data_IF_897908198845
#
_entry.id   IF_897908198845
#
_cell.length_a   1.000
_cell.length_b   1.000
_cell.length_c   1.000
_cell.angle_alpha   90.00
_cell.angle_beta   90.00
_cell.angle_gamma   90.00
#
_symmetry.space_group_name_H-M   'P 1'
#
loop_
_entity.id
_entity.type
_entity.pdbx_description
1 polymer ?
#
# COMPACT_ATOMS: atom_id res chain seq x y z
N UNK A 1 55.18 -38.16 23.96
CA UNK A 1 53.72 -38.38 23.12
C UNK A 1 52.70 -37.68 23.64
N UNK A 2 52.28 -36.53 23.45
CA UNK A 2 51.45 -35.66 23.51
C UNK A 2 50.57 -35.88 22.29
N UNK A 3 49.25 -36.33 22.89
CA UNK A 3 48.31 -36.76 21.97
C UNK A 3 47.54 -35.16 22.40
N UNK A 4 47.20 -34.48 21.71
CA UNK A 4 46.37 -32.61 22.10
C UNK A 4 45.20 -33.69 21.12
N UNK A 5 43.64 -33.97 21.42
CA UNK A 5 42.57 -34.02 21.34
C UNK A 5 42.09 -32.48 20.79
N UNK A 6 41.44 -32.57 19.28
CA UNK A 6 40.59 -31.30 19.18
C UNK A 6 39.56 -31.72 19.41
N UNK A 7 39.26 -31.36 20.08
CA UNK A 7 37.47 -31.35 20.56
C UNK A 7 37.06 -30.41 19.14
N UNK A 8 36.72 -30.30 18.45
CA UNK A 8 35.36 -29.86 17.74
C UNK A 8 34.05 -29.85 18.44
N UNK A 9 34.02 -28.69 19.06
CA UNK A 9 32.68 -28.25 19.38
C UNK A 9 31.63 -27.60 18.24
N UNK A 10 30.98 -29.14 17.74
CA UNK A 10 29.77 -28.73 16.73
C UNK A 10 28.37 -28.19 18.29
N UNK A 11 28.79 -26.69 17.89
CA UNK A 11 27.57 -26.00 18.28
C UNK A 11 26.18 -26.70 17.51
N UNK A 12 25.47 -27.72 18.25
CA UNK A 12 24.50 -27.43 18.31
C UNK A 12 23.39 -26.89 18.24
N UNK A 13 22.70 -25.91 17.13
CA UNK A 13 22.05 -25.06 17.27
C UNK A 13 20.82 -25.26 17.94
N UNK A 14 20.19 -25.56 19.14
CA UNK A 14 18.90 -26.02 19.39
C UNK A 14 18.21 -25.84 18.58
N UNK A 15 17.15 -26.88 18.62
CA UNK A 15 15.78 -26.37 17.49
C UNK A 15 15.08 -25.21 18.75
N UNK A 16 14.39 -24.27 17.97
CA UNK A 16 14.45 -23.29 18.23
C UNK A 16 12.50 -23.32 17.46
N UNK A 17 11.42 -23.66 18.01
CA UNK A 17 10.39 -23.20 18.04
C UNK A 17 9.89 -21.90 18.20
N UNK A 18 9.93 -21.09 16.96
CA UNK A 18 9.66 -19.73 16.87
C UNK A 18 8.06 -19.21 16.48
N UNK A 19 7.21 -19.04 17.52
CA UNK A 19 5.91 -18.29 16.79
C UNK A 19 5.90 -16.89 16.40
N UNK A 20 5.17 -16.57 15.18
CA UNK A 20 4.89 -15.49 14.79
C UNK A 20 4.04 -14.96 15.07
N UNK A 21 3.46 -13.99 15.32
CA UNK A 21 2.07 -12.90 15.13
C UNK A 21 2.20 -12.06 13.80
N UNK A 22 1.34 -12.39 12.68
CA UNK A 22 0.75 -11.96 11.57
C UNK A 22 0.22 -10.85 11.70
N UNK A 23 -0.24 -10.06 11.40
CA UNK A 23 -1.32 -9.11 10.97
C UNK A 23 -1.56 -8.17 9.93
N UNK A 24 -3.53 -8.11 9.23
CA UNK A 24 -3.41 -7.14 8.44
C UNK A 24 -4.63 -6.05 9.40
N UNK A 25 -4.88 -5.29 8.38
CA UNK A 25 -6.76 -4.19 8.60
C UNK A 25 -7.30 -4.87 7.60
N UNK A 26 -7.00 -5.27 6.37
CA UNK A 26 -7.83 -6.26 5.71
C UNK A 26 -8.46 -7.73 5.90
N UNK A 27 -9.15 -7.97 5.45
CA UNK A 27 -9.68 -9.38 5.38
C UNK A 27 -9.04 -9.89 3.64
N UNK A 28 -8.97 -11.64 3.58
CA UNK A 28 -7.86 -12.12 2.63
C UNK A 28 -8.53 -12.22 1.47
N UNK A 29 -10.00 -11.26 1.35
CA UNK A 29 -10.55 -10.68 -0.03
C UNK A 29 -9.69 -9.60 -1.18
N UNK A 30 -8.74 -8.97 0.02
CA UNK A 30 -8.07 -8.66 -1.03
C UNK A 30 -6.60 -8.79 -1.56
N UNK A 31 -6.21 -8.73 -2.81
CA UNK A 31 -4.95 -9.11 -3.02
C UNK A 31 -3.73 -9.18 -1.95
N UNK A 32 -3.01 -8.03 -1.67
CA UNK A 32 -2.15 -8.07 -0.55
C UNK A 32 -2.38 -8.69 0.82
N UNK A 33 -3.57 -9.47 0.82
CA UNK A 33 -3.91 -10.39 2.12
C UNK A 33 -3.84 -11.43 1.86
N UNK A 34 -4.60 -11.92 0.74
CA UNK A 34 -4.59 -13.28 0.39
C UNK A 34 -2.77 -13.63 0.33
N UNK A 35 -2.18 -13.29 -0.66
CA UNK A 35 -0.97 -13.85 -0.89
C UNK A 35 0.10 -14.01 0.31
N UNK A 36 -0.16 -12.72 1.41
CA UNK A 36 0.57 -12.98 2.66
C UNK A 36 -0.19 -14.70 3.08
N UNK A 37 -1.67 -14.87 3.27
CA UNK A 37 -1.80 -16.15 3.89
C UNK A 37 -1.55 -17.43 2.70
N UNK A 38 -1.41 -17.28 1.46
CA UNK A 38 -1.70 -18.37 0.44
C UNK A 38 -0.13 -18.47 0.00
N UNK A 39 1.27 -17.75 -0.38
CA UNK A 39 2.28 -17.68 -0.76
C UNK A 39 3.36 -17.23 0.22
N UNK A 40 3.22 -16.13 0.58
CA UNK A 40 4.53 -15.61 1.63
C UNK A 40 4.80 -16.41 2.97
N UNK A 41 3.79 -16.70 3.13
CA UNK A 41 3.79 -17.49 4.66
C UNK A 41 4.84 -19.06 4.47
N UNK A 42 3.34 -19.76 3.15
CA UNK A 42 4.19 -21.21 3.04
C UNK A 42 5.43 -21.37 2.53
N UNK A 43 5.81 -20.00 1.59
CA UNK A 43 6.99 -20.30 1.14
C UNK A 43 8.69 -19.89 2.30
N UNK A 44 7.95 -19.07 3.35
CA UNK A 44 8.80 -18.76 4.52
C UNK A 44 8.98 -19.82 4.92
N UNK A 45 8.26 -20.79 5.84
CA UNK A 45 7.90 -22.45 5.92
C UNK A 45 9.14 -22.60 5.48
N UNK A 46 8.76 -22.88 4.18
CA UNK A 46 9.52 -24.07 3.61
C UNK A 46 11.12 -23.62 3.33
N UNK A 47 11.40 -22.21 3.29
CA UNK A 47 12.92 -21.98 3.10
C UNK A 47 13.84 -22.03 4.45
N UNK A 48 12.72 -21.48 5.42
CA UNK A 48 13.35 -21.98 6.57
C UNK A 48 13.87 -23.27 6.87
N UNK A 49 12.68 -24.48 6.79
CA UNK A 49 12.84 -26.18 7.03
C UNK A 49 14.21 -26.97 5.88
N UNK A 50 14.11 -25.81 4.71
CA UNK A 50 15.36 -26.38 4.08
C UNK A 50 16.80 -25.72 4.74
N UNK A 51 17.02 -24.87 5.43
CA UNK A 51 18.27 -24.67 6.28
C UNK A 51 18.19 -24.90 7.88
N UNK A 52 17.22 -24.97 8.12
CA UNK A 52 16.72 -25.47 9.59
C UNK A 52 15.86 -26.42 9.48
N UNK A 53 16.21 -28.00 9.50
CA UNK A 53 15.22 -28.77 9.42
C UNK A 53 14.28 -28.92 11.19
N UNK A 54 15.19 -28.47 11.85
CA UNK A 54 14.67 -28.81 13.49
C UNK A 54 13.54 -27.27 13.81
N UNK A 55 13.41 -26.50 13.06
CA UNK A 55 13.13 -25.20 13.44
C UNK A 55 11.49 -25.47 13.30
N UNK A 56 10.68 -25.07 14.19
CA UNK A 56 9.22 -25.22 13.84
C UNK A 56 8.79 -23.58 14.02
N UNK A 57 7.85 -23.21 12.80
CA UNK A 57 7.51 -22.35 13.23
C UNK A 57 5.80 -22.43 13.11
N UNK A 58 5.14 -21.54 13.96
CA UNK A 58 3.73 -21.27 14.17
C UNK A 58 3.45 -20.27 14.31
N UNK A 59 1.88 -19.70 13.82
CA UNK A 59 1.56 -18.73 13.39
C UNK A 59 0.15 -18.63 14.01
N UNK A 60 -0.04 -17.13 14.60
CA UNK A 60 -1.48 -16.30 14.85
C UNK A 60 -1.52 -15.55 13.78
N UNK A 61 -2.29 -15.91 13.05
CA UNK A 61 -2.66 -15.33 11.60
C UNK A 61 -4.28 -14.31 12.19
N UNK A 62 -4.05 -12.51 11.94
CA UNK A 62 -4.64 -11.92 12.35
C UNK A 62 -5.40 -11.01 10.81
N UNK A 63 -6.33 -11.22 10.18
CA UNK A 63 -6.65 -10.65 9.26
C UNK A 63 -8.12 -10.06 9.27
N UNK A 64 -7.85 -8.66 9.56
CA UNK A 64 -8.79 -7.84 9.84
C UNK A 64 -9.04 -7.59 11.13
N UNK A 65 -8.32 -8.23 12.40
CA UNK A 65 -9.38 -8.54 13.41
C UNK A 65 -8.43 -8.24 14.67
N UNK A 66 -7.01 -7.97 14.47
CA UNK A 66 -5.87 -7.30 16.09
C UNK A 66 -6.36 -6.14 16.18
N UNK A 67 -5.99 -5.10 15.07
CA UNK A 67 -6.13 -3.60 15.08
C UNK A 67 -7.36 -3.26 13.41
N UNK A 68 -7.37 -1.94 13.61
CA UNK A 68 -8.08 -1.06 12.50
C UNK A 68 -7.32 -0.45 11.50
N UNK A 69 -7.69 0.44 10.46
CA UNK A 69 -6.78 0.52 9.49
C UNK A 69 -5.52 1.64 10.10
N UNK A 70 -6.48 2.45 11.13
CA UNK A 70 -5.32 3.89 11.17
C UNK A 70 -4.58 3.27 12.99
N UNK A 71 -4.95 1.70 13.33
CA UNK A 71 -3.93 1.58 14.05
C UNK A 71 -2.94 0.71 13.98
N UNK A 72 -2.45 0.41 12.56
CA UNK A 72 -1.90 -1.14 11.84
C UNK A 72 -0.04 -0.56 12.53
N UNK A 73 0.11 0.60 12.34
CA UNK A 73 1.86 1.06 12.74
C UNK A 73 1.74 0.96 13.98
N UNK A 74 1.43 1.63 14.76
CA UNK A 74 0.84 1.47 16.30
C UNK A 74 1.41 0.22 16.91
N UNK A 75 0.43 -0.63 16.55
CA UNK A 75 0.50 -2.20 16.95
C UNK A 75 1.46 -3.14 16.42
N UNK A 76 1.80 -2.57 15.40
CA UNK A 76 3.65 -3.34 15.21
C UNK A 76 4.85 -2.79 15.69
N UNK A 77 4.81 -1.57 15.71
CA UNK A 77 5.14 -0.92 16.79
C UNK A 77 5.17 -1.71 18.16
N UNK A 78 4.64 -1.37 18.64
CA UNK A 78 4.53 -2.17 20.22
C UNK A 78 4.42 -3.63 20.53
N UNK A 79 4.58 -4.59 19.00
CA UNK A 79 4.66 -5.69 18.67
C UNK A 79 3.68 -6.39 19.29
N UNK A 80 2.12 -5.94 19.04
CA UNK A 80 0.89 -6.75 18.97
C UNK A 80 1.27 -7.90 17.64
N UNK A 81 1.52 -7.43 16.59
CA UNK A 81 2.36 -8.20 15.81
C UNK A 81 3.76 -8.24 15.50
N UNK A 82 4.51 -9.40 15.24
CA UNK A 82 5.52 -9.25 15.08
C UNK A 82 5.65 -9.14 13.79
N UNK A 83 5.09 -9.05 12.42
CA UNK A 83 4.65 -9.01 10.90
C UNK A 83 3.78 -8.44 10.73
N UNK A 84 3.26 -7.51 10.10
CA UNK A 84 2.30 -6.60 9.76
C UNK A 84 1.89 -6.09 8.16
N UNK A 85 1.04 -5.76 7.96
CA UNK A 85 0.54 -4.75 6.95
C UNK A 85 0.31 -3.66 7.42
N UNK A 86 1.20 -2.72 6.82
CA UNK A 86 0.88 -1.10 7.67
C UNK A 86 0.55 -0.08 6.30
N UNK A 87 -0.45 0.41 6.38
CA UNK A 87 -1.11 1.57 5.91
C UNK A 87 -0.72 2.62 5.87
N UNK A 88 0.53 2.74 5.28
CA UNK A 88 1.06 4.19 5.03
C UNK A 88 0.49 5.47 4.92
N UNK A 89 -0.47 5.53 3.92
CA UNK A 89 -1.53 6.47 3.34
C UNK A 89 -2.31 7.15 4.57
N UNK A 90 -2.23 6.18 5.50
CA UNK A 90 -2.87 7.04 6.72
C UNK A 90 -2.30 7.81 8.09
N UNK A 91 -0.68 7.19 7.36
CA UNK A 91 0.18 7.58 8.21
C UNK A 91 1.17 8.85 7.87
N UNK A 92 0.67 9.75 7.12
CA UNK A 92 1.23 10.99 6.30
C UNK A 92 2.29 11.69 7.37
N UNK A 93 1.77 12.10 9.32
CA UNK A 93 2.24 12.95 10.02
C UNK A 93 3.44 11.58 10.43
N UNK A 94 3.78 10.41 10.41
CA UNK A 94 4.67 9.57 10.59
C UNK A 94 6.10 9.09 9.66
N UNK A 95 5.33 8.96 8.70
CA UNK A 95 5.42 8.50 7.38
C UNK A 95 5.53 9.10 5.81
N UNK A 96 5.61 10.67 6.52
CA UNK A 96 6.02 11.02 5.34
C UNK A 96 6.55 11.01 3.66
N UNK A 97 7.56 10.68 3.86
CA UNK A 97 8.22 10.56 2.38
C UNK A 97 7.68 9.07 1.86
N UNK A 98 7.22 8.16 2.41
CA UNK A 98 6.59 6.88 2.00
C UNK A 98 4.98 6.92 1.59
N UNK A 99 4.51 8.18 1.93
CA UNK A 99 3.31 8.64 1.14
C UNK A 99 3.88 9.49 -0.10
N UNK A 100 5.02 9.54 -0.87
CA UNK A 100 4.82 10.17 -1.72
C UNK A 100 4.15 10.31 -2.96
N UNK A 101 3.13 8.62 -3.21
CA UNK A 101 2.56 8.38 -4.40
C UNK A 101 1.46 9.00 -4.35
N UNK A 102 0.62 9.11 -2.92
CA UNK A 102 -0.73 9.88 -2.45
C UNK A 102 -0.66 11.22 -2.86
N UNK A 103 0.70 11.92 -2.78
CA UNK A 103 0.83 13.58 -2.68
C UNK A 103 1.05 13.37 -4.61
N UNK A 104 1.04 13.09 -5.23
CA UNK A 104 1.21 12.87 -6.64
C UNK A 104 -0.15 11.97 -7.82
N UNK A 105 -1.11 12.36 -7.90
CA UNK A 105 -2.13 12.16 -8.76
C UNK A 105 -1.40 11.75 -9.76
N UNK A 106 -2.58 11.06 -10.54
CA UNK A 106 -2.23 10.40 -11.94
C UNK A 106 -0.60 10.65 -12.52
N UNK A 107 -0.33 10.23 -11.83
CA UNK A 107 1.28 9.19 -12.10
C UNK A 107 1.58 8.20 -13.09
N UNK A 108 0.55 7.08 -13.06
CA UNK A 108 0.55 5.92 -13.73
C UNK A 108 -0.29 5.10 -13.06
N UNK A 109 -1.06 4.02 -14.13
CA UNK A 109 -1.86 2.77 -14.15
C UNK A 109 -0.96 1.81 -13.48
N UNK A 110 0.30 1.75 -14.01
CA UNK A 110 0.80 0.95 -14.38
C UNK A 110 1.63 0.38 -12.70
N UNK A 111 0.61 -0.50 -12.00
CA UNK A 111 1.04 -0.64 -10.44
C UNK A 111 2.32 -1.63 -10.48
N UNK A 112 3.07 -2.68 -11.34
CA UNK A 112 3.92 -3.17 -11.32
C UNK A 112 4.72 -2.28 -11.65
N UNK A 113 4.96 -1.44 -12.11
CA UNK A 113 6.34 -1.07 -12.88
C UNK A 113 6.16 0.28 -11.29
N UNK A 114 5.41 0.73 -11.12
CA UNK A 114 5.20 1.61 -9.54
C UNK A 114 5.65 0.98 -8.26
N UNK A 115 5.09 -0.26 -8.12
CA UNK A 115 6.19 -1.20 -7.23
C UNK A 115 7.29 -1.45 -6.88
N UNK A 116 8.05 -1.61 -8.08
CA UNK A 116 9.25 -1.82 -8.36
C UNK A 116 9.67 -0.26 -7.93
N UNK A 117 9.80 0.60 -8.93
CA UNK A 117 10.48 1.69 -8.15
C UNK A 117 10.07 2.48 -6.81
N UNK A 118 9.49 1.73 -6.36
CA UNK A 118 8.77 2.69 -4.64
C UNK A 118 9.88 1.60 -4.01
N UNK A 119 10.06 0.39 -4.04
CA UNK A 119 11.06 -0.70 -3.65
C UNK A 119 12.19 -0.45 -3.47
N UNK A 120 13.22 0.68 -4.67
CA UNK A 120 14.31 0.54 -4.68
C UNK A 120 14.35 2.33 -4.31
N UNK A 121 13.45 3.09 -4.15
CA UNK A 121 13.35 4.16 -3.70
C UNK A 121 13.97 3.92 -2.11
N UNK A 122 12.86 2.96 -1.15
CA UNK A 122 13.02 2.51 -0.14
C UNK A 122 14.68 1.59 0.23
N UNK A 123 14.94 1.05 -1.15
CA UNK A 123 16.51 0.29 -0.74
C UNK A 123 17.57 1.33 -1.24
N UNK A 124 17.36 2.42 -1.37
CA UNK A 124 18.36 3.67 -2.30
C UNK A 124 18.66 4.92 -1.64
N UNK A 125 17.32 5.26 -0.45
CA UNK A 125 17.36 6.56 0.09
C UNK A 125 17.13 5.97 1.68
N UNK A 126 18.41 6.26 2.40
CA UNK A 126 18.54 6.13 3.80
C UNK A 126 17.13 6.65 4.29
N UNK A 127 16.82 8.01 4.38
CA UNK A 127 15.95 8.57 5.16
C UNK A 127 14.42 8.14 4.87
N UNK A 128 13.97 7.27 3.46
CA UNK A 128 12.79 6.75 3.19
C UNK A 128 12.61 5.30 4.46
N UNK A 129 13.87 4.86 4.65
CA UNK A 129 14.17 3.71 5.98
C UNK A 129 14.22 4.07 7.16
N UNK A 130 14.76 4.95 7.16
CA UNK A 130 14.83 5.47 8.85
C UNK A 130 13.33 6.21 8.97
N UNK A 131 12.90 6.67 8.78
CA UNK A 131 11.16 7.10 9.11
C UNK A 131 10.50 5.81 9.31
N UNK A 132 10.71 4.73 9.14
CA UNK A 132 9.80 3.33 9.33
C UNK A 132 10.72 2.66 10.63
N UNK A 133 11.79 3.05 10.88
CA UNK A 133 12.80 2.54 11.69
C UNK A 133 12.98 3.49 13.07
N UNK A 134 12.34 4.85 12.72
CA UNK A 134 11.80 5.64 13.85
C UNK A 134 10.46 5.57 14.51
N UNK A 135 9.83 4.52 14.24
CA UNK A 135 8.56 3.93 14.33
C UNK A 135 8.94 1.79 14.99
N UNK A 136 9.95 1.77 15.24
CA UNK A 136 10.25 0.61 15.82
C UNK A 136 9.95 -0.52 14.45
N UNK A 137 9.62 -0.16 13.44
CA UNK A 137 9.36 -1.03 12.34
C UNK A 137 10.44 -1.20 11.16
N UNK A 138 10.73 -2.44 10.53
CA UNK A 138 11.36 -2.75 9.26
C UNK A 138 10.85 -2.63 8.42
N UNK A 139 10.60 -1.92 7.20
CA UNK A 139 10.19 -1.90 6.00
C UNK A 139 10.79 -3.36 5.52
N UNK A 140 9.72 -3.98 5.25
CA UNK A 140 10.27 -5.39 4.04
C UNK A 140 9.87 -5.27 2.41
N UNK A 141 8.72 -4.63 2.38
CA UNK A 141 8.71 -4.67 0.94
C UNK A 141 7.02 -3.80 0.38
N UNK A 142 6.94 -2.83 -0.62
CA UNK A 142 5.86 -2.34 -0.65
C UNK A 142 4.77 -2.73 -1.23
N UNK A 143 3.60 -2.16 -0.97
CA UNK A 143 2.27 -3.21 -1.14
C UNK A 143 1.54 -1.64 -2.03
N UNK A 144 0.57 -2.30 -2.99
CA UNK A 144 0.08 -1.18 -4.21
C UNK A 144 -1.94 -1.75 -4.17
N UNK A 145 -2.04 -0.39 -4.94
CA UNK A 145 -3.42 -0.96 -5.01
C UNK A 145 -3.67 0.06 -6.51
N UNK A 146 -4.48 -0.95 -7.39
CA UNK A 146 -5.14 -0.16 -8.45
C UNK A 146 -5.34 0.51 -8.63
N UNK A 147 -5.40 1.51 -9.78
CA UNK A 147 -6.13 2.69 -9.95
C UNK A 147 -7.40 2.56 -9.42
N UNK A 148 -7.18 4.32 -9.22
CA UNK A 148 -8.33 4.91 -7.83
C UNK A 148 -9.46 5.40 -9.22
N UNK A 149 -10.59 5.02 -8.41
CA UNK A 149 -11.87 5.58 -9.50
C UNK A 149 -12.82 6.16 -8.62
N UNK A 150 -13.99 6.63 -8.88
CA UNK A 150 -15.03 7.20 -8.35
C UNK A 150 -16.33 6.88 -8.49
N UNK A 151 -16.78 6.00 -7.29
CA UNK A 151 -17.92 5.54 -7.31
C UNK A 151 -19.13 6.11 -6.54
N UNK A 152 -20.59 6.38 -7.16
CA UNK A 152 -21.11 7.87 -6.15
C UNK A 152 -22.52 7.17 -6.60
N UNK A 153 -23.45 7.59 -5.86
CA UNK A 153 -25.08 7.12 -5.78
C UNK A 153 -25.81 8.44 -6.78
N UNK A 154 -24.99 9.04 -7.67
CA UNK A 154 -25.18 10.23 -8.37
C UNK A 154 -24.29 9.73 -9.88
N UNK A 155 -25.19 10.29 -11.18
CA UNK A 155 -23.75 10.18 -12.18
C UNK A 155 -22.69 11.26 -12.07
N UNK A 156 -21.61 10.76 -12.37
CA UNK A 156 -20.53 11.97 -12.70
C UNK A 156 -20.06 12.47 -14.03
N UNK A 157 -20.75 13.57 -14.57
CA UNK A 157 -20.26 14.02 -16.11
C UNK A 157 -18.72 14.70 -16.24
N UNK A 158 -19.10 15.92 -14.89
CA UNK A 158 -18.14 16.66 -14.87
C UNK A 158 -17.64 16.97 -13.65
N UNK A 159 -16.02 17.42 -13.26
CA UNK A 159 -15.68 17.75 -12.13
C UNK A 159 -16.36 18.42 -11.05
N UNK A 160 -16.97 19.55 -11.59
CA UNK A 160 -18.06 20.11 -10.67
C UNK A 160 -19.25 19.39 -10.16
N UNK A 161 -19.47 18.23 -10.96
CA UNK A 161 -20.50 17.66 -10.07
C UNK A 161 -20.45 16.91 -8.50
N UNK A 162 -19.62 17.08 -8.45
CA UNK A 162 -18.71 16.43 -6.65
C UNK A 162 -18.80 18.09 -5.65
N UNK A 163 -19.40 19.19 -6.11
CA UNK A 163 -18.96 20.45 -5.25
C UNK A 163 -20.84 19.98 -4.28
N UNK A 164 -20.65 19.96 -3.19
CA UNK A 164 -21.01 19.73 -1.62
C UNK A 164 -21.58 18.43 -1.47
N UNK A 165 -20.82 17.28 -2.47
CA UNK A 165 -20.80 16.16 -2.17
C UNK A 165 -20.15 15.36 -1.17
N UNK A 166 -20.37 14.40 0.22
CA UNK A 166 -19.69 13.63 0.95
C UNK A 166 -18.60 12.85 0.25
N UNK A 167 -17.29 13.02 -0.01
CA UNK A 167 -16.87 12.08 -0.80
C UNK A 167 -15.80 10.96 0.21
N UNK A 168 -15.75 9.86 -0.01
CA UNK A 168 -15.29 8.61 0.97
C UNK A 168 -13.28 8.92 0.25
N UNK A 169 -12.08 9.09 1.29
CA UNK A 169 -11.53 9.12 0.82
C UNK A 169 -10.61 8.39 1.70
N UNK A 170 -9.26 7.48 1.33
CA UNK A 170 -8.88 7.07 2.44
C UNK A 170 -7.04 8.04 2.78
N UNK A 171 -6.80 8.52 3.84
CA UNK A 171 -5.77 9.11 3.97
C UNK A 171 -5.05 10.72 3.43
N UNK A 172 -4.32 10.37 2.20
CA UNK A 172 -3.95 11.60 1.80
C UNK A 172 -4.69 11.88 0.82
N UNK A 173 -5.53 10.97 0.23
CA UNK A 173 -6.01 10.81 -1.39
C UNK A 173 -7.17 11.66 -1.06
N UNK A 174 -7.88 12.30 -0.14
CA UNK A 174 -8.57 13.06 0.17
C UNK A 174 -8.57 14.58 -0.21
N UNK A 175 -7.02 15.01 -0.33
CA UNK A 175 -6.57 16.10 -1.41
C UNK A 175 -6.77 16.07 -2.80
N UNK A 176 -6.85 14.70 -3.21
CA UNK A 176 -7.45 14.65 -4.34
C UNK A 176 -9.03 15.35 -5.13
N UNK A 177 -9.65 15.88 -3.65
CA UNK A 177 -10.92 16.33 -4.48
C UNK A 177 -10.43 18.19 -4.39
N UNK A 178 -9.51 17.96 -4.05
CA UNK A 178 -8.89 19.63 -3.96
C UNK A 178 -9.55 20.61 -5.30
N UNK A 179 -10.49 21.61 -5.24
CA UNK A 179 -11.22 22.57 -6.29
C UNK A 179 -12.22 21.79 -7.10
N UNK A 180 -12.89 20.77 -6.75
CA UNK A 180 -13.77 20.47 -7.09
C UNK A 180 -15.26 20.48 -6.39
N UNK A 181 -14.78 21.39 -5.30
CA UNK A 181 -15.69 21.67 -4.27
C UNK A 181 -16.99 20.58 -3.37
N UNK A 182 -15.82 19.31 -3.39
CA UNK A 182 -16.38 18.29 -2.43
C UNK A 182 -16.16 18.10 -1.07
N UNK A 183 -16.89 17.58 -0.18
CA UNK A 183 -16.04 17.51 0.93
C UNK A 183 -16.16 16.41 1.53
N UNK A 184 -14.66 16.03 1.85
CA UNK A 184 -13.93 14.83 1.84
C UNK A 184 -14.17 14.01 3.13
N UNK A 185 -13.97 13.02 3.09
CA UNK A 185 -14.68 11.88 3.99
C UNK A 185 -13.48 11.06 4.47
N UNK A 186 -12.64 10.94 5.94
CA UNK A 186 -11.94 10.04 5.82
C UNK A 186 -12.22 8.74 6.19
N UNK A 187 -12.38 7.60 5.75
CA UNK A 187 -12.07 6.47 5.78
C UNK A 187 -11.51 5.04 5.38
N UNK A 188 -11.71 3.81 5.03
CA UNK A 188 -11.13 2.36 4.34
C UNK A 188 -12.13 2.30 4.13
N UNK A 189 -11.59 1.12 3.03
CA UNK A 189 -12.79 -0.04 2.20
C UNK A 189 -13.87 -0.53 3.02
N UNK A 190 -13.34 -0.90 4.30
CA UNK A 190 -14.12 -1.40 5.62
C UNK A 190 -15.36 -0.86 6.25
N UNK A 191 -15.36 0.20 5.74
CA UNK A 191 -15.85 0.80 6.47
C UNK A 191 -17.13 2.03 5.42
N UNK A 192 -16.31 2.03 3.90
CA UNK A 192 -17.56 2.46 2.81
C UNK A 192 -18.65 2.24 2.67
N UNK A 193 -18.98 1.21 2.55
CA UNK A 193 -20.56 0.42 2.39
C UNK A 193 -21.05 0.90 3.39
N UNK A 194 -21.09 0.72 4.36
CA UNK A 194 -21.77 1.34 5.63
C UNK A 194 -22.04 2.68 5.72
N UNK A 195 -21.18 3.64 5.82
CA UNK A 195 -20.67 4.85 5.16
C UNK A 195 -21.87 5.62 4.33
N UNK A 196 -21.65 5.21 3.11
CA UNK A 196 -22.75 5.31 1.93
C UNK A 196 -23.92 4.82 1.90
N UNK A 197 -23.92 3.60 2.77
CA UNK A 197 -25.58 2.64 2.64
C UNK A 197 -26.58 3.70 4.27
N UNK A 198 -25.72 4.05 5.11
CA UNK A 198 -26.03 5.05 5.81
C UNK A 198 -27.01 6.83 5.45
N UNK A 199 -26.05 7.01 4.55
CA UNK A 199 -26.23 8.32 4.07
C UNK A 199 -24.77 9.20 4.28
N UNK A 200 -23.69 8.60 5.64
CA UNK A 200 -23.16 9.85 5.68
C UNK A 200 -22.44 10.14 4.70
N UNK A 201 -22.34 9.31 4.02
CA UNK A 201 -21.35 9.85 1.99
C UNK A 201 -22.14 9.27 1.01
N UNK A 202 -21.79 10.59 -0.06
CA UNK A 202 -22.67 10.38 -1.49
C UNK A 202 -21.87 9.56 -2.15
N UNK A 203 -20.61 8.95 -2.02
CA UNK A 203 -19.71 8.49 -2.88
C UNK A 203 -18.37 7.86 -2.45
N UNK A 204 -17.18 8.00 -2.96
CA UNK A 204 -15.83 7.34 -2.76
C UNK A 204 -14.69 7.34 -3.63
N UNK A 205 -13.52 7.88 -3.34
CA UNK A 205 -12.71 7.47 -4.00
C UNK A 205 -12.03 5.98 -3.72
N UNK A 206 -11.83 5.11 -4.66
CA UNK A 206 -11.80 3.58 -4.85
C UNK A 206 -11.40 3.14 -6.16
N UNK A 207 -11.24 1.81 -5.21
CA UNK A 207 -10.02 1.10 -6.45
C UNK A 207 -11.40 -0.54 -7.02
N UNK A 208 -10.72 -1.00 -7.85
CA UNK A 208 -11.66 -1.77 -8.51
C UNK A 208 -11.41 -3.22 -7.66
N UNK A 209 -10.24 -3.26 -7.22
CA UNK A 209 -10.25 -4.79 -6.40
C UNK A 209 -10.70 -4.09 -5.01
N UNK A 210 -11.14 -2.86 -4.64
CA UNK A 210 -11.86 -2.94 -3.58
C UNK A 210 -13.60 -3.37 -3.29
N UNK A 211 -13.70 -2.11 -4.64
CA UNK A 211 -15.14 -1.65 -5.02
C UNK A 211 -16.49 -3.10 -5.62
N UNK A 212 -15.57 -3.91 -6.25
CA UNK A 212 -16.07 -5.28 -6.13
C UNK A 212 -16.46 -6.07 -4.72
N UNK A 213 -15.27 -6.56 -4.06
CA UNK A 213 -15.49 -7.53 -2.78
C UNK A 213 -16.21 -6.90 -1.72
N UNK A 214 -16.05 -5.65 -1.77
CA UNK A 214 -17.32 -4.54 -0.69
C UNK A 214 -18.61 -4.30 -1.50
N UNK A 215 -18.80 -5.22 -2.32
CA UNK A 215 -20.42 -4.80 -2.78
C UNK A 215 -20.57 -3.08 -2.95
N UNK A 216 -19.78 -2.30 -2.91
CA UNK A 216 -19.73 -1.31 -2.88
C UNK A 216 -21.05 -0.63 -4.23
N UNK A 217 -21.06 -1.02 -5.51
CA UNK A 217 -21.82 -0.98 -6.45
C UNK A 217 -23.19 -1.02 -5.96
N UNK A 218 -23.94 -1.74 -4.85
CA UNK A 218 -25.36 -1.87 -4.40
C UNK A 218 -25.57 -0.70 -3.81
N UNK A 219 -24.19 0.09 -3.35
CA UNK A 219 -25.39 1.45 -2.45
C UNK A 219 -24.43 2.29 -2.87
N UNK A 220 -23.60 2.73 -4.51
CA UNK A 220 -23.61 3.62 -4.98
C UNK A 220 -23.09 3.01 -6.45
N UNK A 221 -23.92 2.77 -7.40
CA UNK A 221 -24.21 2.18 -8.64
C UNK A 221 -23.27 2.79 -9.91
N UNK A 222 -23.29 4.24 -9.43
CA UNK A 222 -21.91 4.96 -10.63
C UNK A 222 -20.97 4.67 -10.58
N UNK A 223 -19.92 3.78 -11.17
CA UNK A 223 -18.43 4.04 -11.75
C UNK A 223 -18.48 4.88 -12.59
N UNK A 224 -17.65 6.05 -12.54
CA UNK A 224 -16.48 6.88 -13.23
C UNK A 224 -14.93 6.82 -13.18
N UNK A 225 -14.72 6.31 -14.43
CA UNK A 225 -13.61 6.40 -14.66
C UNK A 225 -12.50 7.30 -14.77
N UNK A 226 -12.03 7.42 -13.95
CA UNK A 226 -11.30 8.97 -13.81
C UNK A 226 -9.89 8.94 -14.11
N UNK A 227 -9.60 7.21 -13.78
CA UNK A 227 -7.78 7.48 -13.70
C UNK A 227 -6.79 8.18 -12.97
N UNK A 228 -7.18 8.01 -11.68
CA UNK A 228 -6.70 9.10 -10.72
C UNK A 228 -5.01 8.42 -10.68
N UNK A 229 -4.86 7.05 -10.96
CA UNK A 229 -3.38 6.69 -10.85
C UNK A 229 -3.33 5.38 -9.51
N UNK A 230 -3.07 4.17 -10.18
CA UNK A 230 -2.44 3.24 -9.02
C UNK A 230 -1.49 3.88 -7.84
N UNK A 231 -1.22 3.22 -7.06
CA UNK A 231 -0.93 3.76 -5.42
C UNK A 231 -0.28 2.95 -4.76
N UNK A 232 1.13 3.38 -4.41
CA UNK A 232 1.76 2.44 -3.23
C UNK A 232 0.69 3.41 -1.77
N UNK A 233 -0.02 2.01 -1.11
CA UNK A 233 -0.74 1.92 -0.29
C UNK A 233 -0.08 2.10 1.55
N UNK A 234 0.73 1.06 1.05
CA UNK A 234 1.63 0.64 2.54
C UNK A 234 2.27 0.02 2.24
N UNK A 235 2.99 -0.94 3.16
CA UNK A 235 4.38 -1.96 3.29
C UNK A 235 3.95 -3.27 4.39
N UNK A 236 4.14 -4.23 4.01
CA UNK A 236 4.83 -5.58 4.87
C UNK A 236 6.19 -5.00 5.38
N UNK A 237 6.03 -5.24 7.07
CA UNK A 237 6.72 -4.23 7.66
C UNK A 237 6.95 -5.91 8.52
N UNK A 238 8.07 -5.59 9.79
CA UNK A 238 8.41 -6.11 10.65
C UNK A 238 8.63 -5.47 12.02
N UNK A 239 8.36 -5.28 13.40
CA UNK A 239 8.72 -5.58 14.17
C UNK A 239 10.45 -4.80 14.63
N UNK A 240 10.59 -4.16 14.62
CA UNK A 240 12.25 -3.43 14.43
C UNK A 240 13.14 -4.27 15.15
N UNK A 241 12.82 -4.65 17.03
CA UNK A 241 13.26 -5.16 18.08
C UNK A 241 12.71 -7.11 17.45
N UNK A 242 11.97 -7.61 16.77
CA UNK A 242 11.63 -8.84 16.91
C UNK A 242 12.68 -9.18 15.55
N UNK A 243 13.03 -8.10 14.49
CA UNK A 243 13.85 -8.14 13.59
C UNK A 243 15.49 -8.31 13.67
N UNK A 244 15.68 -7.64 14.75
CA UNK A 244 17.07 -7.45 15.25
C UNK A 244 17.80 -8.22 16.56
N UNK A 245 16.17 -9.17 16.98
CA UNK A 245 16.64 -10.50 17.12
C UNK A 245 16.76 -12.00 16.44
N UNK A 246 16.21 -11.38 15.13
CA UNK A 246 16.44 -12.65 14.25
C UNK A 246 17.95 -12.91 13.57
N UNK A 247 17.96 -14.67 13.44
CA UNK A 247 19.85 -14.45 12.52
C UNK A 247 19.37 -14.36 11.20
N UNK A 248 20.69 -13.80 10.88
CA UNK A 248 20.66 -12.90 9.44
C UNK A 248 20.15 -13.95 8.29
N UNK A 249 20.65 -14.79 8.01
CA UNK A 249 20.06 -15.70 7.37
C UNK A 249 18.54 -15.57 7.02
N UNK A 250 17.15 -15.83 8.23
CA UNK A 250 15.59 -15.13 8.38
C UNK A 250 15.73 -13.63 7.91
N UNK A 251 16.34 -13.09 8.12
CA UNK A 251 16.10 -11.20 7.61
C UNK A 251 16.71 -11.16 6.20
N UNK A 252 17.34 -12.46 5.45
CA UNK A 252 17.64 -12.12 4.02
C UNK A 252 16.41 -13.13 3.38
N UNK A 253 16.07 -14.04 3.88
CA UNK A 253 15.05 -14.84 3.54
C UNK A 253 13.68 -13.90 3.53
N UNK A 254 13.79 -13.04 4.63
CA UNK A 254 12.48 -12.52 4.79
C UNK A 254 12.09 -11.41 3.71
N UNK A 255 13.15 -10.44 3.66
CA UNK A 255 13.27 -9.33 2.46
C UNK A 255 13.24 -9.89 0.96
N UNK A 256 13.93 -10.87 1.05
CA UNK A 256 13.83 -11.44 -0.51
C UNK A 256 12.60 -12.01 -0.78
N UNK A 257 12.29 -12.71 -0.24
CA UNK A 257 9.98 -12.97 0.03
C UNK A 257 9.27 -11.87 0.12
N UNK A 258 9.94 -10.87 0.98
CA UNK A 258 8.97 -9.55 0.67
C UNK A 258 9.03 -8.98 -0.73
N UNK A 259 10.29 -8.97 -0.86
CA UNK A 259 10.62 -8.26 -2.59
C UNK A 259 9.64 -8.92 -3.41
N UNK A 260 9.41 -10.09 -3.29
CA UNK A 260 8.82 -11.16 -4.38
C UNK A 260 7.27 -10.97 -4.31
N UNK A 261 7.06 -11.12 -2.95
CA UNK A 261 5.61 -10.82 -2.50
C UNK A 261 5.02 -9.24 -2.96
N UNK A 262 5.56 -8.58 -2.58
CA UNK A 262 4.99 -6.78 -3.47
C UNK A 262 4.92 -6.98 -4.84
N UNK A 263 6.17 -7.73 -5.79
CA UNK A 263 5.51 -7.52 -7.31
C UNK A 263 4.67 -8.25 -7.60
N UNK A 264 4.25 -9.31 -6.83
CA UNK A 264 3.32 -10.64 -7.03
C UNK A 264 2.24 -9.95 -6.78
N UNK A 265 2.24 -9.60 -5.42
CA UNK A 265 0.90 -8.24 -5.25
C UNK A 265 0.27 -7.15 -6.26
N UNK A 266 1.12 -7.04 -6.92
CA UNK A 266 1.07 -6.19 -7.68
C UNK A 266 0.45 -7.12 -9.06
N UNK A 267 0.77 -7.65 -9.74
CA UNK A 267 0.57 -8.58 -10.71
C UNK A 267 -1.14 -9.14 -10.82
N UNK A 268 -1.08 -10.03 -9.47
CA UNK A 268 -2.49 -10.27 -9.09
C UNK A 268 -3.46 -9.04 -8.99
N UNK A 269 -3.23 -7.62 -8.08
CA UNK A 269 -4.00 -6.88 -8.05
C UNK A 269 -4.76 -6.25 -9.79
N UNK A 270 -3.56 -6.04 -10.50
CA UNK A 270 -3.91 -5.67 -11.96
C UNK A 270 -4.50 -6.68 -12.51
N UNK A 271 -4.80 -7.90 -12.22
CA UNK A 271 -5.33 -9.00 -13.03
C UNK A 271 -7.13 -8.96 -12.39
N UNK A 272 -6.82 -9.01 -11.08
CA UNK A 272 -8.23 -8.76 -10.47
C UNK A 272 -9.04 -7.42 -10.53
N UNK A 273 -7.96 -6.57 -11.02
CA UNK A 273 -9.10 -5.06 -11.31
C UNK A 273 -9.89 -5.41 -12.37
N UNK A 274 -8.84 -5.88 -13.57
CA UNK A 274 -9.52 -6.20 -15.09
C UNK A 274 -10.89 -7.00 -14.64
N UNK A 275 -10.89 -8.00 -13.67
CA UNK A 275 -12.27 -9.14 -13.75
C UNK A 275 -12.86 -8.37 -12.97
N UNK A 276 -12.57 -7.75 -12.02
CA UNK A 276 -13.80 -6.68 -11.12
C UNK A 276 -14.75 -5.63 -12.29
N UNK A 277 -13.81 -5.08 -12.90
CA UNK A 277 -14.79 -3.91 -13.92
C UNK A 277 -15.31 -4.98 -14.60
N UNK A 278 -15.60 -5.61 -15.30
CA UNK A 278 -16.25 -6.98 -15.85
C UNK A 278 -17.48 -7.44 -15.00
N UNK A 279 -17.25 -7.77 -13.78
CA UNK A 279 -17.81 -8.26 -12.86
C UNK A 279 -19.16 -6.82 -12.03
N UNK A 280 -18.45 -5.80 -11.88
CA UNK A 280 -19.35 -4.62 -11.48
C UNK A 280 -20.44 -4.46 -12.77
N UNK A 281 -20.09 -3.98 -13.90
CA UNK A 281 -20.69 -4.02 -15.20
C UNK A 281 -22.04 -5.01 -15.57
N UNK A 282 -21.83 -6.72 -14.99
CA UNK A 282 -22.78 -7.40 -14.71
C UNK A 282 -23.41 -7.45 -13.95
N UNK A 283 -22.90 -6.83 -12.55
CA UNK A 283 -23.91 -7.22 -11.15
C UNK A 283 -24.65 -5.75 -11.59
N UNK A 284 -25.07 -4.75 -12.32
CA UNK A 284 -25.62 -3.48 -12.98
C UNK A 284 -24.72 -1.90 -12.62
N UNK A 285 -23.68 -2.32 -12.23
CA UNK A 285 -23.13 -1.00 -12.12
C UNK A 285 -22.66 0.03 -13.30
N UNK A 286 -23.34 1.42 -13.61
CA UNK A 286 -23.02 1.79 -14.44
C UNK A 286 -22.15 2.93 -14.56
N UNK A 287 -20.84 1.97 -15.77
CA UNK A 287 -19.91 2.02 -15.77
C UNK A 287 -19.75 3.66 -17.02
N UNK A 288 -19.26 4.83 -16.58
CA UNK A 288 -18.74 5.47 -17.52
C UNK A 288 -17.59 6.35 -17.61
N UNK A 289 -17.10 6.86 -18.54
CA UNK A 289 -15.35 7.83 -18.42
C UNK A 289 -15.83 8.98 -17.87
N UNK A 290 -14.59 9.39 -17.15
CA UNK A 290 -14.57 11.12 -17.58
C UNK A 290 -14.16 11.19 -18.35
N UNK A 291 -14.72 12.59 -19.28
CA UNK A 291 -14.45 13.09 -20.32
C UNK A 291 -12.63 13.53 -19.98
N UNK A 292 -11.88 13.30 -21.06
CA UNK A 292 -10.79 14.08 -20.69
C UNK A 292 -10.13 15.76 -20.49
N UNK A 293 -11.16 16.51 -20.94
CA UNK A 293 -11.08 17.91 -20.82
C UNK A 293 -11.25 17.69 -19.26
N UNK A 294 -12.15 16.88 -18.60
CA UNK A 294 -12.65 17.49 -17.51
C UNK A 294 -11.67 16.66 -16.19
N UNK A 295 -11.06 15.17 -16.89
CA UNK A 295 -9.89 14.83 -15.91
C UNK A 295 -8.71 16.16 -16.32
N UNK A 296 -8.55 16.77 -17.59
CA UNK A 296 -7.34 17.83 -17.16
C UNK A 296 -8.03 18.99 -16.30
N UNK A 297 -8.81 18.99 -15.66
CA UNK A 297 -9.50 20.11 -14.93
C UNK A 297 -8.93 19.76 -13.65
N UNK A 298 -9.28 18.31 -13.32
CA UNK A 298 -8.62 17.51 -12.38
C UNK A 298 -7.26 17.73 -12.29
N UNK A 299 -6.76 17.16 -12.82
CA UNK A 299 -4.93 17.13 -13.16
C UNK A 299 -4.64 18.69 -12.49
N UNK A 300 -4.80 20.01 -13.01
CA UNK A 300 -4.76 21.11 -12.56
C UNK A 300 -5.29 21.14 -11.26
N UNK A 301 -6.11 20.94 -11.05
CA UNK A 301 -6.64 21.24 -9.87
C UNK A 301 -5.64 20.99 -8.46
N UNK A 302 -5.05 19.63 -8.82
CA UNK A 302 -4.22 18.45 -7.87
C UNK A 302 -2.58 19.11 -8.26
N UNK A 303 -2.39 20.15 -9.24
CA UNK A 303 -0.89 20.03 -9.28
C UNK A 303 -0.19 20.74 -8.08
N UNK A 304 -0.81 21.79 -7.29
CA UNK A 304 -0.17 22.59 -6.58
C UNK A 304 -0.03 20.96 -4.89
N UNK A 305 0.27 19.93 -5.27
CA UNK A 305 -0.14 19.19 -4.29
C UNK A 305 1.37 18.75 -3.94
N UNK A 306 1.70 18.13 -5.00
CA UNK A 306 3.27 17.44 -4.92
C UNK A 306 4.22 18.75 -4.51
N UNK A 307 3.91 19.84 -5.52
CA UNK A 307 4.69 21.45 -4.82
C UNK A 307 5.35 21.45 -3.15
N UNK A 308 3.76 21.18 -3.05
CA UNK A 308 3.55 21.46 -1.09
C UNK A 308 3.69 20.24 -0.90
N UNK A 309 4.04 19.18 -0.79
CA UNK A 309 4.63 17.92 -0.38
C UNK A 309 5.81 18.27 -0.06
N UNK A 310 6.43 18.82 -0.85
CA UNK A 310 8.38 18.94 -1.39
C UNK A 310 8.87 19.72 -0.54
N UNK A 311 7.95 21.16 -0.60
CA UNK A 311 8.03 22.30 0.22
C UNK A 311 7.91 21.64 1.87
N UNK A 312 7.02 21.38 2.20
CA UNK A 312 6.52 21.24 3.71
C UNK A 312 7.74 19.89 4.06
N UNK A 313 8.50 18.86 3.41
CA UNK A 313 9.52 18.05 3.98
C UNK A 313 10.67 18.42 3.83
N UNK A 314 10.96 19.47 2.79
CA UNK A 314 12.14 20.45 2.78
C UNK A 314 12.45 21.00 4.10
N UNK A 315 10.92 21.85 4.42
CA UNK A 315 11.42 22.67 5.80
C UNK A 315 11.52 21.70 6.95
N UNK A 316 11.71 20.67 6.67
CA UNK A 316 12.01 19.26 8.17
C UNK A 316 13.11 18.58 7.31
N UNK A 317 14.37 19.12 6.70
CA UNK A 317 15.24 18.61 6.16
C UNK A 317 15.07 17.42 5.42
N UNK A 318 13.92 17.31 4.70
CA UNK A 318 14.28 15.79 4.56
C UNK A 318 13.82 15.71 2.61
N UNK A 319 14.72 14.92 2.46
CA UNK A 319 14.70 15.16 0.32
C UNK A 319 13.77 14.83 -0.31
N UNK A 320 12.50 15.57 0.35
CA UNK A 320 11.49 15.05 -0.56
C UNK A 320 11.85 15.48 -2.06
N UNK A 321 12.15 16.68 -2.65
CA UNK A 321 12.56 17.03 -4.14
C UNK A 321 13.04 15.79 -4.86
N UNK A 322 14.07 15.44 -4.29
CA UNK A 322 15.06 14.20 -4.70
C UNK A 322 14.06 12.70 -5.00
N UNK A 323 13.26 12.84 -3.95
CA UNK A 323 12.53 11.56 -4.08
C UNK A 323 11.50 11.62 -5.05
N UNK A 324 11.11 12.74 -5.63
CA UNK A 324 9.84 12.65 -6.67
C UNK A 324 10.49 13.09 -7.48
N UNK A 325 12.27 13.19 -8.01
CA UNK A 325 12.85 13.02 -9.18
C UNK A 325 12.99 11.88 -9.36
N UNK A 326 14.02 10.85 -8.33
CA UNK A 326 13.83 9.50 -8.67
C UNK A 326 13.00 8.91 -8.71
N UNK A 327 11.62 9.20 -8.53
CA UNK A 327 10.68 8.71 -8.58
C UNK A 327 10.37 8.49 -10.03
N UNK A 328 10.10 9.87 -10.72
CA UNK A 328 9.81 10.10 -12.06
C UNK A 328 10.98 9.44 -12.60
N UNK A 329 11.90 9.80 -12.61
CA UNK A 329 13.22 8.62 -13.41
C UNK A 329 13.25 7.53 -13.31
N UNK A 330 12.66 6.72 -12.27
CA UNK A 330 12.54 5.26 -12.27
C UNK A 330 11.20 4.79 -12.76
N UNK A 331 10.17 5.90 -13.16
CA UNK A 331 9.14 5.01 -13.90
C UNK A 331 9.53 5.63 -15.62
N UNK A 332 10.24 6.34 -15.61
CA UNK A 332 10.74 6.29 -17.06
C UNK A 332 11.87 5.02 -17.52
N UNK A 333 12.46 4.51 -16.46
CA UNK A 333 13.43 3.80 -16.80
C UNK A 333 12.33 2.42 -17.03
N UNK A 334 11.85 2.42 -16.45
CA UNK A 334 10.48 1.11 -16.95
C UNK A 334 9.66 1.28 -18.10
N UNK A 335 9.93 2.53 -19.07
CA UNK A 335 9.26 2.94 -20.37
C UNK A 335 8.25 3.15 -19.94
N UNK A 336 7.64 3.72 -17.94
CA UNK A 336 6.23 4.29 -18.12
C UNK A 336 5.61 5.95 -18.66
N UNK A 337 4.40 5.90 -19.45
CA UNK A 337 4.56 7.45 -19.44
C UNK A 337 3.65 7.92 -18.67
N UNK A 338 4.19 8.94 -17.59
CA UNK A 338 2.82 9.69 -16.23
C UNK A 338 2.34 10.26 -17.28
N UNK A 339 0.80 10.22 -16.45
CA UNK A 339 -0.12 11.47 -17.05
C UNK A 339 0.13 12.54 -16.58
N UNK A 340 0.91 12.69 -15.49
CA UNK A 340 1.56 13.96 -14.95
C UNK A 340 2.72 13.85 -14.79
N UNK A 341 3.28 14.79 -15.48
CA UNK A 341 4.99 15.17 -15.02
C UNK A 341 5.31 15.92 -14.19
N UNK A 342 5.63 15.34 -12.81
CA UNK A 342 5.48 15.78 -11.33
C UNK A 342 6.58 16.84 -11.17
N UNK A 343 7.97 15.99 -11.50
CA UNK A 343 9.25 16.49 -11.38
C UNK A 343 9.03 18.26 -12.25
N UNK A 344 8.83 18.13 -13.15
CA UNK A 344 8.53 19.30 -14.36
C UNK A 344 7.90 20.11 -13.15
N UNK A 345 7.12 20.21 -12.40
CA UNK A 345 5.37 21.06 -11.84
C UNK A 345 6.24 21.56 -10.09
N UNK A 346 7.66 21.18 -9.98
CA UNK A 346 8.35 21.53 -8.29
C UNK A 346 8.57 22.97 -8.75
#
# INVERSE_FOLDING_TARGET
LFHLGFFSGVNSVLAQDIHFVIATTHPPSLPWVSLLRDEFIPQLEKKVKLVDPQTKITWTKAWGSLYKWHDSLTGVKIGLSDIGWVGSVWESAKLPLANITYNLPFITDDLISLLKVVNELHENIPEIQEEWERNNVKFLGATGVDTYHLLTKFPVKNFSDLKGKKILAPGAARLWLTGSGAIPVNGALTTYYTQMKTGAADGALTILTGAYPFRLHEVAPYLTLVGLGAQSVGALVVNLDRWKAMPLYWQTELRRLAKNYSIRSAQVATKMAEKALSNLEREGALISGLPLAEREKWIEATTPLGKNWVLRNEEKSLPARKIVIELMDGLRKENVKPKKVWDLAL
#
